data_IF_094151549434
#
_entry.id   IF_094151549434
#
_cell.length_a   1.000
_cell.length_b   1.000
_cell.length_c   1.000
_cell.angle_alpha   90.00
_cell.angle_beta   90.00
_cell.angle_gamma   90.00
#
_symmetry.space_group_name_H-M   'P 1'
#
loop_
_entity.id
_entity.type
_entity.pdbx_description
1 polymer ?
2 non-polymer ?
3 non-polymer ?
4 non-polymer ?
5 water ?
#
# COMPACT_ATOMS: atom_id res chain seq x y z
N UNK A 6 -5.83 14.35 2.73
CA UNK A 6 -4.88 14.05 1.65
C UNK A 6 -3.62 14.93 1.70
N UNK A 28 -3.10 -3.96 25.67
CA UNK A 28 -1.75 -3.91 26.21
C UNK A 28 -0.72 -4.23 25.14
N UNK A 29 0.51 -3.73 25.34
CA UNK A 29 1.60 -3.93 24.39
C UNK A 29 2.04 -5.39 24.34
N UNK A 30 2.27 -5.95 23.14
CA UNK A 30 2.76 -7.33 23.09
C UNK A 30 4.18 -7.44 23.69
N UNK A 31 4.57 -8.67 24.04
CA UNK A 31 5.90 -8.94 24.53
C UNK A 31 6.72 -9.14 23.24
N UNK A 32 7.47 -8.09 22.85
CA UNK A 32 8.31 -8.07 21.64
C UNK A 32 9.44 -9.10 21.61
N UNK A 33 9.72 -9.72 22.77
CA UNK A 33 10.79 -10.72 22.90
C UNK A 33 10.31 -12.18 22.80
N UNK A 34 8.98 -12.44 22.84
CA UNK A 34 8.49 -13.82 22.83
C UNK A 34 8.67 -14.51 21.47
N UNK A 35 8.78 -15.84 21.47
CA UNK A 35 8.90 -16.62 20.24
C UNK A 35 7.63 -16.45 19.40
N UNK A 36 6.46 -16.40 20.07
CA UNK A 36 5.16 -16.20 19.43
C UNK A 36 5.15 -14.85 18.69
N UNK A 37 5.66 -13.77 19.33
CA UNK A 37 5.70 -12.45 18.68
C UNK A 37 6.65 -12.44 17.46
N UNK A 38 7.90 -12.88 17.66
CA UNK A 38 8.93 -12.96 16.63
C UNK A 38 8.50 -13.81 15.42
N UNK A 39 7.82 -14.95 15.66
CA UNK A 39 7.29 -15.80 14.62
C UNK A 39 6.30 -15.03 13.72
N UNK A 40 5.34 -14.34 14.34
CA UNK A 40 4.36 -13.57 13.57
C UNK A 40 5.02 -12.37 12.89
N UNK A 41 6.00 -11.73 13.56
CA UNK A 41 6.75 -10.58 13.04
C UNK A 41 7.56 -10.96 11.83
N UNK A 42 8.09 -12.21 11.77
CA UNK A 42 8.88 -12.68 10.63
C UNK A 42 8.10 -12.57 9.30
N UNK A 43 6.77 -12.81 9.35
CA UNK A 43 5.93 -12.72 8.16
C UNK A 43 5.41 -11.33 7.90
N UNK A 44 4.96 -10.60 8.94
CA UNK A 44 4.45 -9.23 8.80
C UNK A 44 5.59 -8.31 8.28
N UNK A 45 6.77 -8.41 8.91
CA UNK A 45 7.93 -7.60 8.55
C UNK A 45 8.30 -7.89 7.11
N UNK A 46 8.34 -9.17 6.72
CA UNK A 46 8.65 -9.55 5.34
C UNK A 46 7.64 -8.92 4.35
N UNK A 47 6.36 -8.93 4.70
CA UNK A 47 5.34 -8.35 3.80
C UNK A 47 5.59 -6.84 3.57
N UNK A 48 5.89 -6.11 4.63
CA UNK A 48 6.14 -4.68 4.53
C UNK A 48 7.42 -4.46 3.68
N UNK A 49 8.52 -5.25 3.93
CA UNK A 49 9.77 -5.15 3.18
C UNK A 49 9.51 -5.40 1.67
N UNK A 50 8.79 -6.48 1.35
CA UNK A 50 8.46 -6.86 -0.03
C UNK A 50 7.56 -5.81 -0.68
N UNK A 51 6.58 -5.29 0.08
CA UNK A 51 5.66 -4.27 -0.40
C UNK A 51 6.41 -3.03 -0.84
N UNK A 52 7.46 -2.65 -0.10
CA UNK A 52 8.30 -1.48 -0.39
C UNK A 52 9.15 -1.71 -1.63
N UNK A 53 9.72 -2.93 -1.78
CA UNK A 53 10.51 -3.30 -2.96
C UNK A 53 9.61 -3.25 -4.18
N UNK A 54 8.42 -3.84 -4.05
CA UNK A 54 7.44 -3.87 -5.15
C UNK A 54 6.97 -2.48 -5.55
N UNK A 55 6.80 -1.56 -4.55
CA UNK A 55 6.44 -0.17 -4.78
C UNK A 55 7.54 0.51 -5.60
N UNK A 56 8.83 0.31 -5.23
CA UNK A 56 9.97 0.84 -5.99
C UNK A 56 9.89 0.36 -7.45
N UNK A 57 9.80 -0.98 -7.67
CA UNK A 57 9.73 -1.60 -9.00
C UNK A 57 8.52 -1.08 -9.81
N UNK A 58 7.33 -0.95 -9.16
CA UNK A 58 6.11 -0.47 -9.84
C UNK A 58 6.21 0.99 -10.28
N UNK A 59 6.79 1.87 -9.44
CA UNK A 59 6.87 3.27 -9.81
C UNK A 59 7.84 3.45 -11.00
N UNK A 60 8.93 2.65 -11.08
CA UNK A 60 9.87 2.63 -12.21
C UNK A 60 9.14 2.10 -13.48
N UNK A 61 8.32 1.03 -13.31
CA UNK A 61 7.54 0.45 -14.40
C UNK A 61 6.54 1.49 -14.91
N UNK A 62 5.87 2.22 -14.00
CA UNK A 62 4.91 3.28 -14.35
C UNK A 62 5.61 4.40 -15.19
N UNK A 63 6.91 4.62 -14.94
CA UNK A 63 7.73 5.54 -15.70
C UNK A 63 7.86 5.17 -17.17
N UNK A 64 7.74 3.87 -17.51
CA UNK A 64 7.77 3.43 -18.92
C UNK A 64 6.42 3.79 -19.58
N UNK A 65 5.34 3.86 -18.78
CA UNK A 65 3.99 4.22 -19.27
C UNK A 65 3.81 5.73 -19.31
N UNK A 66 4.45 6.44 -18.36
CA UNK A 66 4.36 7.91 -18.25
C UNK A 66 5.79 8.48 -18.29
N UNK A 67 6.44 8.55 -19.49
CA UNK A 67 7.84 9.02 -19.52
C UNK A 67 8.10 10.43 -19.00
N UNK A 68 7.09 11.30 -19.10
CA UNK A 68 7.15 12.68 -18.60
C UNK A 68 7.07 12.76 -17.05
N UNK A 69 6.76 11.62 -16.39
CA UNK A 69 6.66 11.50 -14.93
C UNK A 69 7.89 10.82 -14.30
N UNK A 70 8.89 10.44 -15.12
CA UNK A 70 10.09 9.70 -14.68
C UNK A 70 10.82 10.32 -13.46
N UNK A 71 11.08 11.64 -13.44
CA UNK A 71 11.80 12.23 -12.30
C UNK A 71 11.02 12.18 -10.98
N UNK A 72 9.70 12.42 -11.03
CA UNK A 72 8.86 12.31 -9.82
C UNK A 72 8.80 10.84 -9.37
N UNK A 73 8.61 9.91 -10.33
CA UNK A 73 8.55 8.47 -10.01
C UNK A 73 9.86 7.93 -9.46
N UNK A 74 11.01 8.45 -9.92
CA UNK A 74 12.33 8.07 -9.42
C UNK A 74 12.50 8.55 -7.98
N UNK A 75 11.96 9.75 -7.67
CA UNK A 75 12.04 10.33 -6.33
C UNK A 75 11.18 9.50 -5.38
N UNK A 76 9.96 9.10 -5.81
CA UNK A 76 9.04 8.27 -5.03
C UNK A 76 9.62 6.89 -4.82
N UNK A 77 10.33 6.33 -5.84
CA UNK A 77 10.97 5.02 -5.75
C UNK A 77 12.12 5.06 -4.76
N UNK A 78 12.89 6.17 -4.72
CA UNK A 78 13.98 6.32 -3.75
C UNK A 78 13.44 6.38 -2.31
N UNK A 79 12.24 7.00 -2.11
CA UNK A 79 11.51 7.11 -0.84
C UNK A 79 11.18 5.71 -0.32
N UNK A 80 10.61 4.87 -1.19
CA UNK A 80 10.21 3.51 -0.82
C UNK A 80 11.41 2.66 -0.45
N UNK A 81 12.56 2.88 -1.09
CA UNK A 81 13.78 2.14 -0.76
C UNK A 81 14.32 2.54 0.60
N UNK A 82 14.16 3.81 0.97
CA UNK A 82 14.54 4.37 2.28
C UNK A 82 13.64 3.69 3.33
N UNK A 83 12.33 3.56 3.00
CA UNK A 83 11.36 2.89 3.86
C UNK A 83 11.70 1.40 4.00
N UNK A 84 12.04 0.72 2.89
CA UNK A 84 12.43 -0.70 2.89
C UNK A 84 13.59 -0.93 3.90
N UNK A 85 14.59 -0.04 3.89
CA UNK A 85 15.75 -0.13 4.78
C UNK A 85 15.36 0.06 6.25
N UNK A 86 14.49 1.04 6.52
CA UNK A 86 13.97 1.30 7.86
C UNK A 86 13.19 0.11 8.39
N UNK A 87 12.32 -0.49 7.56
CA UNK A 87 11.56 -1.68 7.96
C UNK A 87 12.46 -2.93 8.12
N UNK A 88 13.52 -3.07 7.29
CA UNK A 88 14.51 -4.15 7.43
C UNK A 88 15.16 -4.03 8.84
N UNK A 89 15.52 -2.79 9.25
CA UNK A 89 16.11 -2.51 10.57
C UNK A 89 15.12 -2.84 11.72
N UNK A 90 13.81 -2.82 11.47
CA UNK A 90 12.81 -3.15 12.50
C UNK A 90 12.91 -4.63 12.85
N UNK A 91 13.03 -5.46 11.82
CA UNK A 91 13.19 -6.91 11.96
C UNK A 91 14.50 -7.24 12.67
N UNK A 92 15.62 -6.65 12.21
CA UNK A 92 16.95 -6.85 12.80
C UNK A 92 16.96 -6.47 14.29
N UNK A 93 16.36 -5.31 14.64
CA UNK A 93 16.26 -4.81 16.03
C UNK A 93 15.58 -5.82 16.98
N UNK A 94 14.58 -6.57 16.48
CA UNK A 94 13.87 -7.58 17.27
C UNK A 94 14.50 -8.97 17.19
N UNK A 95 15.60 -9.10 16.43
CA UNK A 95 16.32 -10.36 16.22
C UNK A 95 15.49 -11.33 15.39
N UNK A 96 14.75 -10.79 14.43
CA UNK A 96 13.82 -11.53 13.59
C UNK A 96 14.34 -11.57 12.15
N UNK A 97 14.35 -12.77 11.56
CA UNK A 97 14.70 -13.01 10.17
C UNK A 97 13.40 -12.98 9.38
N UNK A 98 13.25 -12.00 8.49
CA UNK A 98 12.06 -11.80 7.65
C UNK A 98 11.82 -13.00 6.73
N UNK A 99 10.58 -13.54 6.68
CA UNK A 99 10.25 -14.70 5.84
C UNK A 99 9.87 -14.18 4.43
N UNK A 100 10.90 -13.90 3.61
CA UNK A 100 10.74 -13.30 2.27
C UNK A 100 9.98 -14.13 1.25
N UNK A 101 10.09 -15.47 1.31
CA UNK A 101 9.34 -16.34 0.40
C UNK A 101 7.84 -16.22 0.67
N UNK A 102 7.46 -16.18 1.96
CA UNK A 102 6.06 -16.01 2.34
C UNK A 102 5.53 -14.67 1.75
N UNK A 103 6.33 -13.59 1.88
CA UNK A 103 6.01 -12.24 1.40
C UNK A 103 5.80 -12.20 -0.12
N UNK A 104 6.71 -12.84 -0.89
CA UNK A 104 6.66 -12.91 -2.34
C UNK A 104 5.41 -13.63 -2.80
N UNK A 105 5.01 -14.71 -2.09
CA UNK A 105 3.79 -15.44 -2.40
C UNK A 105 2.55 -14.64 -2.04
N UNK A 106 2.57 -13.95 -0.88
CA UNK A 106 1.47 -13.09 -0.41
C UNK A 106 1.12 -12.05 -1.48
N UNK A 107 2.14 -11.49 -2.16
CA UNK A 107 1.94 -10.43 -3.16
C UNK A 107 1.73 -10.93 -4.59
N UNK A 108 2.01 -12.23 -4.85
CA UNK A 108 1.98 -12.81 -6.20
C UNK A 108 0.72 -12.53 -6.99
N UNK A 109 -0.52 -12.73 -6.46
CA UNK A 109 -1.74 -12.40 -7.24
C UNK A 109 -1.83 -10.95 -7.71
N UNK A 110 -1.54 -10.00 -6.82
CA UNK A 110 -1.60 -8.58 -7.14
C UNK A 110 -0.45 -8.17 -8.07
N UNK A 111 0.75 -8.76 -7.83
CA UNK A 111 1.93 -8.54 -8.68
C UNK A 111 1.63 -9.02 -10.11
N UNK A 112 1.03 -10.22 -10.26
CA UNK A 112 0.64 -10.78 -11.55
C UNK A 112 -0.33 -9.84 -12.30
N UNK A 113 -1.37 -9.35 -11.61
CA UNK A 113 -2.33 -8.41 -12.23
C UNK A 113 -1.67 -7.09 -12.62
N UNK A 114 -0.73 -6.59 -11.78
CA UNK A 114 0.01 -5.35 -12.14
C UNK A 114 0.84 -5.63 -13.41
N UNK A 115 1.55 -6.77 -13.45
CA UNK A 115 2.38 -7.14 -14.61
C UNK A 115 1.56 -7.25 -15.90
N UNK A 116 0.35 -7.88 -15.82
CA UNK A 116 -0.57 -8.04 -16.95
C UNK A 116 -1.00 -6.67 -17.48
N UNK A 117 -1.41 -5.76 -16.59
CA UNK A 117 -1.82 -4.39 -16.95
C UNK A 117 -0.64 -3.62 -17.58
N UNK A 118 0.56 -3.74 -16.97
CA UNK A 118 1.76 -3.08 -17.47
C UNK A 118 2.09 -3.50 -18.92
N UNK A 119 2.07 -4.82 -19.18
CA UNK A 119 2.33 -5.38 -20.52
C UNK A 119 1.35 -4.91 -21.57
N UNK A 120 0.12 -4.60 -21.14
CA UNK A 120 -0.97 -4.11 -21.99
C UNK A 120 -1.00 -2.59 -22.12
N UNK A 121 -0.12 -1.90 -21.38
CA UNK A 121 -0.06 -0.44 -21.37
C UNK A 121 -1.25 0.17 -20.66
N UNK A 122 -1.84 -0.55 -19.70
CA UNK A 122 -3.02 -0.11 -18.95
C UNK A 122 -2.66 0.73 -17.70
N UNK A 123 -2.18 1.96 -17.94
CA UNK A 123 -1.80 2.94 -16.92
C UNK A 123 -2.87 3.10 -15.83
N UNK A 124 -4.19 3.30 -16.14
CA UNK A 124 -5.17 3.46 -15.05
C UNK A 124 -5.21 2.26 -14.09
N UNK A 125 -5.08 1.02 -14.60
CA UNK A 125 -5.08 -0.20 -13.78
C UNK A 125 -3.83 -0.24 -12.89
N UNK A 126 -2.65 0.05 -13.48
CA UNK A 126 -1.38 0.10 -12.75
C UNK A 126 -1.43 1.11 -11.61
N UNK A 127 -1.99 2.30 -11.89
CA UNK A 127 -2.15 3.38 -10.91
C UNK A 127 -3.16 3.02 -9.82
N UNK A 128 -4.29 2.41 -10.18
CA UNK A 128 -5.26 2.02 -9.17
C UNK A 128 -4.68 0.99 -8.22
N UNK A 129 -3.93 0.03 -8.77
CA UNK A 129 -3.32 -1.01 -7.93
C UNK A 129 -2.29 -0.42 -6.97
N UNK A 130 -1.27 0.26 -7.52
CA UNK A 130 -0.18 0.80 -6.73
C UNK A 130 -0.52 2.05 -5.94
N UNK A 131 -0.94 3.09 -6.64
CA UNK A 131 -1.18 4.37 -5.99
C UNK A 131 -2.44 4.48 -5.16
N UNK A 132 -3.44 3.63 -5.41
CA UNK A 132 -4.67 3.68 -4.62
C UNK A 132 -4.80 2.51 -3.63
N UNK A 133 -4.97 1.27 -4.15
CA UNK A 133 -5.15 0.07 -3.30
C UNK A 133 -3.97 -0.18 -2.36
N UNK A 134 -2.76 -0.28 -2.91
CA UNK A 134 -1.58 -0.57 -2.09
C UNK A 134 -1.30 0.55 -1.09
N UNK A 135 -1.41 1.82 -1.52
CA UNK A 135 -1.16 2.91 -0.58
C UNK A 135 -2.18 2.94 0.57
N UNK A 136 -3.47 2.73 0.29
CA UNK A 136 -4.51 2.71 1.33
C UNK A 136 -4.28 1.52 2.28
N UNK A 137 -3.82 0.39 1.74
CA UNK A 137 -3.53 -0.83 2.50
C UNK A 137 -2.36 -0.53 3.47
N UNK A 138 -1.29 0.10 2.95
CA UNK A 138 -0.10 0.51 3.72
C UNK A 138 -0.45 1.53 4.80
N UNK A 139 -1.21 2.58 4.45
CA UNK A 139 -1.63 3.63 5.39
C UNK A 139 -2.39 3.02 6.60
N UNK A 140 -3.34 2.13 6.34
CA UNK A 140 -4.16 1.48 7.36
C UNK A 140 -3.27 0.61 8.24
N UNK A 141 -2.39 -0.19 7.63
CA UNK A 141 -1.46 -1.06 8.35
C UNK A 141 -0.59 -0.25 9.30
N UNK A 142 0.05 0.84 8.81
CA UNK A 142 0.93 1.72 9.59
C UNK A 142 0.19 2.40 10.71
N UNK A 143 -1.01 2.96 10.44
CA UNK A 143 -1.82 3.62 11.47
C UNK A 143 -2.25 2.63 12.57
N UNK A 144 -2.55 1.38 12.19
CA UNK A 144 -3.00 0.36 13.17
C UNK A 144 -1.80 -0.18 13.99
N UNK A 145 -0.65 -0.30 13.34
CA UNK A 145 0.56 -0.83 13.98
C UNK A 145 1.18 0.16 14.96
N UNK A 146 1.25 1.44 14.60
CA UNK A 146 1.89 2.46 15.45
C UNK A 146 1.58 2.36 16.95
N UNK A 147 0.30 2.38 17.42
CA UNK A 147 0.07 2.32 18.88
C UNK A 147 0.49 1.02 19.58
N UNK A 148 0.79 -0.06 18.82
CA UNK A 148 1.14 -1.37 19.45
C UNK A 148 2.57 -1.81 19.11
N UNK A 149 3.35 -0.91 18.52
CA UNK A 149 4.70 -1.21 18.08
C UNK A 149 5.73 -0.95 19.17
N UNK A 150 6.90 -1.60 19.04
CA UNK A 150 8.05 -1.41 19.91
C UNK A 150 8.63 0.01 19.69
N UNK A 151 9.38 0.62 20.64
CA UNK A 151 9.84 2.02 20.45
C UNK A 151 10.71 2.27 19.21
N UNK A 152 11.51 1.29 18.78
CA UNK A 152 12.36 1.46 17.61
C UNK A 152 11.48 1.48 16.34
N UNK A 153 10.61 0.48 16.19
CA UNK A 153 9.75 0.38 15.03
C UNK A 153 8.73 1.52 14.96
N UNK A 154 8.30 2.04 16.13
CA UNK A 154 7.33 3.14 16.19
C UNK A 154 7.89 4.38 15.52
N UNK A 155 9.15 4.78 15.86
CA UNK A 155 9.85 5.94 15.28
C UNK A 155 10.01 5.77 13.77
N UNK A 156 10.42 4.56 13.30
CA UNK A 156 10.54 4.25 11.87
C UNK A 156 9.18 4.41 11.18
N UNK A 157 8.12 3.77 11.72
CA UNK A 157 6.80 3.79 11.09
C UNK A 157 6.22 5.19 11.08
N UNK A 158 6.33 5.94 12.20
CA UNK A 158 5.86 7.33 12.29
C UNK A 158 6.63 8.20 11.29
N UNK A 159 7.91 7.92 11.12
CA UNK A 159 8.76 8.62 10.16
C UNK A 159 8.28 8.38 8.74
N UNK A 160 7.75 7.17 8.49
CA UNK A 160 7.23 6.78 7.19
C UNK A 160 5.91 7.51 6.87
N UNK A 161 4.81 7.17 7.60
CA UNK A 161 3.41 7.58 7.36
C UNK A 161 3.14 8.68 6.34
N UNK A 162 3.73 9.89 6.55
CA UNK A 162 3.61 11.08 5.71
C UNK A 162 3.96 10.87 4.25
N UNK A 163 4.90 9.96 3.97
CA UNK A 163 5.34 9.65 2.61
C UNK A 163 4.31 8.85 1.82
N UNK A 164 3.56 7.96 2.48
CA UNK A 164 2.51 7.17 1.81
C UNK A 164 1.42 8.11 1.32
N UNK A 165 1.14 9.18 2.11
CA UNK A 165 0.14 10.19 1.77
C UNK A 165 0.49 10.90 0.48
N UNK A 166 1.79 11.20 0.25
CA UNK A 166 2.30 11.82 -0.98
C UNK A 166 2.00 10.92 -2.19
N UNK A 167 2.25 9.59 -2.04
CA UNK A 167 2.05 8.57 -3.08
C UNK A 167 0.56 8.43 -3.43
N UNK A 168 -0.29 8.47 -2.40
CA UNK A 168 -1.75 8.43 -2.53
C UNK A 168 -2.27 9.75 -3.15
N UNK A 169 -1.63 10.87 -2.77
CA UNK A 169 -1.83 12.18 -3.42
C UNK A 169 -1.50 12.20 -4.91
N UNK A 170 -0.40 11.59 -5.26
CA UNK A 170 0.05 11.45 -6.65
C UNK A 170 -0.93 10.61 -7.46
N UNK A 171 -1.28 9.41 -6.97
CA UNK A 171 -2.23 8.52 -7.65
C UNK A 171 -3.51 9.23 -7.99
N UNK A 172 -4.02 10.00 -7.03
CA UNK A 172 -5.16 10.86 -7.29
C UNK A 172 -5.00 11.63 -8.60
N UNK A 173 -3.84 12.28 -8.77
CA UNK A 173 -3.80 13.46 -9.66
C UNK A 173 -3.91 13.09 -11.11
N UNK A 174 -3.20 12.02 -11.56
CA UNK A 174 -3.32 11.60 -12.95
C UNK A 174 -4.73 11.03 -13.18
N UNK A 175 -5.30 10.28 -12.22
CA UNK A 175 -6.64 9.69 -12.36
C UNK A 175 -7.70 10.76 -12.32
N UNK A 176 -7.54 11.79 -11.45
CA UNK A 176 -8.46 12.94 -11.41
C UNK A 176 -8.46 13.65 -12.77
N UNK A 177 -7.27 13.89 -13.33
CA UNK A 177 -7.15 14.57 -14.61
C UNK A 177 -7.65 13.73 -15.79
N UNK A 178 -7.54 12.39 -15.71
CA UNK A 178 -7.92 11.52 -16.82
C UNK A 178 -9.18 10.67 -16.62
N UNK A 179 -9.97 10.95 -15.57
CA UNK A 179 -11.16 10.17 -15.22
C UNK A 179 -12.10 9.84 -16.38
N UNK A 180 -12.47 10.85 -17.18
CA UNK A 180 -13.41 10.65 -18.27
C UNK A 180 -13.03 9.63 -19.34
N UNK A 181 -11.72 9.41 -19.55
CA UNK A 181 -11.22 8.45 -20.54
C UNK A 181 -11.03 7.05 -19.93
N UNK A 182 -11.03 6.97 -18.59
CA UNK A 182 -10.72 5.69 -17.95
C UNK A 182 -11.67 5.15 -16.88
N UNK A 183 -12.90 5.67 -16.81
CA UNK A 183 -13.93 5.26 -15.85
C UNK A 183 -14.17 3.75 -15.86
N UNK A 184 -14.45 3.18 -17.03
CA UNK A 184 -14.75 1.73 -17.16
C UNK A 184 -13.57 0.84 -16.78
N UNK A 185 -12.35 1.20 -17.22
CA UNK A 185 -11.17 0.45 -16.85
C UNK A 185 -10.98 0.48 -15.32
N UNK A 186 -11.17 1.66 -14.68
CA UNK A 186 -11.04 1.78 -13.21
C UNK A 186 -12.04 0.89 -12.46
N UNK A 187 -13.30 0.84 -12.93
CA UNK A 187 -14.34 -0.01 -12.33
C UNK A 187 -13.98 -1.50 -12.48
N UNK A 188 -13.41 -1.89 -13.64
CA UNK A 188 -12.93 -3.24 -13.92
C UNK A 188 -11.73 -3.57 -13.03
N UNK A 189 -10.71 -2.67 -12.96
CA UNK A 189 -9.51 -2.85 -12.13
C UNK A 189 -9.87 -3.01 -10.66
N UNK A 190 -10.85 -2.21 -10.17
CA UNK A 190 -11.34 -2.30 -8.79
C UNK A 190 -12.01 -3.67 -8.55
N UNK A 191 -12.88 -4.09 -9.48
CA UNK A 191 -13.60 -5.35 -9.38
C UNK A 191 -12.62 -6.52 -9.27
N UNK A 192 -11.56 -6.50 -10.07
CA UNK A 192 -10.56 -7.58 -10.09
C UNK A 192 -9.61 -7.51 -8.89
N UNK A 193 -9.15 -6.33 -8.52
CA UNK A 193 -8.15 -6.16 -7.46
C UNK A 193 -8.58 -5.90 -6.02
N UNK A 194 -9.73 -5.24 -5.80
CA UNK A 194 -10.19 -5.03 -4.41
C UNK A 194 -10.39 -6.39 -3.66
N UNK A 195 -10.99 -7.45 -4.27
CA UNK A 195 -11.07 -8.74 -3.56
C UNK A 195 -9.69 -9.33 -3.22
N UNK A 196 -8.65 -9.06 -4.03
CA UNK A 196 -7.29 -9.56 -3.75
C UNK A 196 -6.75 -8.91 -2.49
N UNK A 197 -7.06 -7.62 -2.30
CA UNK A 197 -6.68 -6.85 -1.10
C UNK A 197 -7.41 -7.43 0.12
N UNK A 198 -8.71 -7.74 -0.02
CA UNK A 198 -9.47 -8.36 1.08
C UNK A 198 -8.84 -9.73 1.46
N UNK A 199 -8.50 -10.58 0.47
CA UNK A 199 -7.88 -11.89 0.71
C UNK A 199 -6.52 -11.70 1.42
N UNK A 200 -5.76 -10.66 1.05
CA UNK A 200 -4.49 -10.35 1.70
C UNK A 200 -4.69 -10.02 3.19
N UNK A 201 -5.71 -9.19 3.51
CA UNK A 201 -6.07 -8.84 4.90
C UNK A 201 -6.50 -10.09 5.68
N UNK A 202 -7.29 -11.00 5.05
CA UNK A 202 -7.70 -12.27 5.68
C UNK A 202 -6.49 -13.15 5.99
N UNK A 203 -5.54 -13.25 5.04
CA UNK A 203 -4.36 -14.12 5.17
C UNK A 203 -3.39 -13.70 6.27
N UNK A 204 -3.37 -12.42 6.57
CA UNK A 204 -2.46 -11.88 7.57
C UNK A 204 -3.11 -11.51 8.91
N UNK A 205 -4.44 -11.67 9.02
CA UNK A 205 -5.22 -11.32 10.23
C UNK A 205 -4.73 -12.03 11.51
N UNK A 206 -4.37 -13.31 11.41
CA UNK A 206 -3.85 -14.09 12.53
C UNK A 206 -2.58 -13.49 13.10
N UNK A 207 -1.56 -13.28 12.23
CA UNK A 207 -0.27 -12.67 12.61
C UNK A 207 -0.46 -11.24 13.09
N UNK A 208 -1.37 -10.46 12.45
CA UNK A 208 -1.64 -9.08 12.87
C UNK A 208 -2.21 -9.08 14.30
N UNK A 209 -3.05 -10.09 14.65
CA UNK A 209 -3.66 -10.18 15.98
C UNK A 209 -2.58 -10.52 17.02
N UNK A 210 -1.57 -11.33 16.63
CA UNK A 210 -0.44 -11.61 17.51
C UNK A 210 0.27 -10.26 17.81
N UNK A 211 0.36 -9.37 16.80
CA UNK A 211 1.01 -8.04 16.96
C UNK A 211 0.09 -7.04 17.68
N UNK A 212 -1.08 -7.52 18.16
CA UNK A 212 -2.08 -6.73 18.90
C UNK A 212 -2.84 -5.73 18.01
N UNK A 213 -2.95 -6.06 16.73
CA UNK A 213 -3.74 -5.27 15.79
C UNK A 213 -5.10 -5.91 15.52
N UNK A 214 -6.15 -5.09 15.57
CA UNK A 214 -7.53 -5.54 15.33
C UNK A 214 -7.83 -5.46 13.84
N UNK A 215 -8.26 -6.58 13.22
CA UNK A 215 -8.61 -6.66 11.79
C UNK A 215 -9.67 -5.61 11.39
N UNK A 216 -10.66 -5.38 12.28
CA UNK A 216 -11.74 -4.41 12.01
C UNK A 216 -11.21 -2.99 11.89
N UNK A 217 -10.19 -2.62 12.70
CA UNK A 217 -9.51 -1.33 12.62
C UNK A 217 -8.78 -1.21 11.29
N UNK A 218 -8.09 -2.29 10.87
CA UNK A 218 -7.37 -2.34 9.60
C UNK A 218 -8.37 -2.12 8.42
N UNK A 219 -9.47 -2.89 8.42
CA UNK A 219 -10.48 -2.79 7.36
C UNK A 219 -11.11 -1.41 7.30
N UNK A 220 -11.52 -0.86 8.46
CA UNK A 220 -12.13 0.47 8.55
C UNK A 220 -11.20 1.54 7.99
N UNK A 221 -9.94 1.59 8.48
CA UNK A 221 -8.96 2.56 8.02
C UNK A 221 -8.68 2.43 6.53
N UNK A 222 -8.61 1.19 5.99
CA UNK A 222 -8.37 0.98 4.56
C UNK A 222 -9.57 1.56 3.75
N UNK A 223 -10.82 1.22 4.14
CA UNK A 223 -12.01 1.68 3.42
C UNK A 223 -12.14 3.20 3.42
N UNK A 224 -11.84 3.86 4.55
CA UNK A 224 -11.84 5.31 4.67
C UNK A 224 -10.78 5.90 3.71
N UNK A 225 -9.51 5.44 3.78
CA UNK A 225 -8.42 5.93 2.89
C UNK A 225 -8.76 5.72 1.40
N UNK A 226 -9.30 4.54 1.06
CA UNK A 226 -9.71 4.23 -0.33
C UNK A 226 -10.89 5.09 -0.76
N UNK A 227 -11.92 5.29 0.11
CA UNK A 227 -13.06 6.17 -0.21
C UNK A 227 -12.59 7.62 -0.43
N UNK A 228 -11.63 8.11 0.38
CA UNK A 228 -11.06 9.46 0.28
C UNK A 228 -10.37 9.67 -1.05
N UNK A 229 -9.57 8.68 -1.50
CA UNK A 229 -8.87 8.76 -2.78
C UNK A 229 -9.86 8.76 -3.95
N UNK A 230 -10.91 7.90 -3.87
CA UNK A 230 -11.93 7.80 -4.93
C UNK A 230 -12.73 9.10 -5.03
N UNK A 231 -13.04 9.72 -3.87
CA UNK A 231 -13.74 11.02 -3.79
C UNK A 231 -12.91 12.09 -4.48
N UNK A 232 -11.60 12.12 -4.18
CA UNK A 232 -10.65 13.06 -4.75
C UNK A 232 -10.53 12.94 -6.29
N UNK A 233 -10.55 11.70 -6.80
CA UNK A 233 -10.47 11.39 -8.24
C UNK A 233 -11.72 11.88 -9.00
N UNK A 234 -12.86 11.97 -8.31
CA UNK A 234 -14.10 12.43 -8.92
C UNK A 234 -15.23 11.44 -8.92
N UNK A 235 -15.12 10.34 -8.13
CA UNK A 235 -16.25 9.41 -8.05
C UNK A 235 -17.27 9.93 -7.05
N UNK A 236 -18.56 9.72 -7.30
CA UNK A 236 -19.62 10.12 -6.38
C UNK A 236 -19.88 8.98 -5.35
N UNK A 237 -20.75 9.23 -4.37
CA UNK A 237 -21.12 8.32 -3.28
C UNK A 237 -21.65 6.98 -3.78
N UNK A 238 -22.61 6.96 -4.71
CA UNK A 238 -23.18 5.71 -5.24
C UNK A 238 -22.10 4.85 -5.90
N UNK A 239 -21.27 5.50 -6.74
CA UNK A 239 -20.15 4.89 -7.44
C UNK A 239 -19.15 4.28 -6.47
N UNK A 240 -18.83 5.01 -5.39
CA UNK A 240 -17.89 4.53 -4.37
C UNK A 240 -18.47 3.33 -3.60
N UNK A 241 -19.74 3.41 -3.23
CA UNK A 241 -20.48 2.34 -2.54
C UNK A 241 -20.45 1.04 -3.38
N UNK A 242 -20.76 1.13 -4.69
CA UNK A 242 -20.72 0.01 -5.62
C UNK A 242 -19.27 -0.53 -5.72
N UNK A 243 -18.27 0.35 -5.79
CA UNK A 243 -16.88 -0.07 -5.82
C UNK A 243 -16.44 -0.82 -4.56
N UNK A 244 -16.74 -0.27 -3.37
CA UNK A 244 -16.39 -0.91 -2.09
C UNK A 244 -17.09 -2.28 -1.93
N UNK A 245 -18.32 -2.43 -2.50
CA UNK A 245 -19.10 -3.67 -2.47
C UNK A 245 -18.46 -4.77 -3.29
N UNK A 246 -17.55 -4.43 -4.23
CA UNK A 246 -16.84 -5.40 -5.06
C UNK A 246 -15.88 -6.25 -4.22
N UNK A 247 -15.52 -5.79 -2.98
CA UNK A 247 -14.67 -6.53 -2.03
C UNK A 247 -15.26 -7.91 -1.67
N UNK A 248 -16.60 -8.09 -1.83
CA UNK A 248 -17.31 -9.36 -1.62
C UNK A 248 -17.65 -10.03 -2.95
X LIG B 1 6.16 2.77 1.17
X LIG C 1 4.12 4.04 -1.12
X LIG D 1 3.64 1.67 -0.92
X LIG D 1 4.28 1.06 -0.06
X LIG D 1 4.22 -0.47 0.05
X LIG D 1 4.02 -0.89 1.50
X LIG D 1 3.04 -2.07 1.58
X LIG D 1 3.02 -2.65 3.00
X LIG D 1 1.72 -3.43 3.26
X LIG D 1 1.52 -3.63 4.77
X LIG D 1 0.91 -5.02 5.06
X LIG D 1 0.42 -5.14 6.51
X LIG D 1 -0.77 -6.11 6.60
X LIG D 1 -1.99 -5.39 7.17
X LIG D 1 -2.81 -4.91 6.09
X LIG D 1 -4.19 -4.81 6.41
X LIG D 1 -4.80 -3.61 5.67
X LIG D 1 -6.23 -3.73 5.62
X LIG D 1 -6.71 -4.28 4.39
X LIG D 1 -8.23 -4.34 4.46
X LIG D 1 -8.80 -4.66 3.18
X LIG D 1 -10.20 -4.36 3.29
X LIG D 1 -10.95 -4.81 2.04
X LIG E 1 3.72 -5.57 -9.08
X LIG E 1 3.62 -5.61 -7.66
X LIG E 1 5.08 -5.83 -9.69
X LIG E 1 6.18 -5.73 -8.78
#
# INVERSE_FOLDING_TARGET
HHHHHHGMPTLEMPVAAVLDSTVGSSEALPDFTSDRYKDAYSRINAIVIEGEQEAHDNYIAIGTLLPDHVEELKRLAKMEMRHKKGFTACGKNLGVKADMDFAREFFAPLRDNFQTALGQGKTPTCLLIQALLIEAFAISAYHTYIPVSDPFARKITEGVVKDEYTHLNYGEAWLKANLESCREELLEANRENLPLIRRMADQVAGDAAVLQMDKEDLIEDFLIAYQESLTEIGFNTREITRMAAAALVS
FE FE
FE FE
Y69 OAB CAC CAE CAF CAG CAH CAI CAJ CAK CAL CAM CAN OAT CAP CAR OAU CAQ CAO OAS CAD CAA
EDO C1 O1 C2 O2
#
